data_IF_616009381492
#
_entry.id   IF_616009381492
#
_cell.length_a   1.000
_cell.length_b   1.000
_cell.length_c   1.000
_cell.angle_alpha   90.00
_cell.angle_beta   90.00
_cell.angle_gamma   90.00
#
_symmetry.space_group_name_H-M   'P 1'
#
loop_
_entity.id
_entity.type
_entity.pdbx_description
1 polymer ?
#
# COMPACT_ATOMS: atom_id res chain seq x y z
N UNK A 1 -17.53 -24.16 48.80
CA UNK A 1 -16.18 -24.03 49.57
C UNK A 1 -15.74 -22.80 48.50
N UNK A 2 -15.65 -21.39 48.94
CA UNK A 2 -16.07 -20.21 48.59
C UNK A 2 -14.32 -19.96 49.12
N UNK A 3 -13.25 -19.24 48.48
CA UNK A 3 -11.98 -18.62 48.88
C UNK A 3 -12.01 -16.94 47.79
N UNK A 4 -12.40 -16.12 48.24
CA UNK A 4 -12.16 -15.43 48.80
C UNK A 4 -11.17 -14.38 48.22
N UNK A 5 -11.54 -13.24 47.72
CA UNK A 5 -10.65 -11.97 47.54
C UNK A 5 -10.03 -11.20 48.68
N UNK A 6 -8.98 -10.72 48.40
CA UNK A 6 -8.64 -9.10 48.55
C UNK A 6 -7.15 -9.50 48.78
N UNK A 7 -6.74 -8.19 47.95
CA UNK A 7 -5.69 -7.04 48.49
C UNK A 7 -4.56 -6.47 46.74
N UNK A 8 -5.00 -5.09 46.81
CA UNK A 8 -5.47 -3.64 47.01
C UNK A 8 -4.76 -2.55 46.18
N UNK A 9 -5.78 -1.80 45.65
CA UNK A 9 -4.66 -0.17 45.11
C UNK A 9 -4.40 0.62 46.34
N UNK A 10 -3.37 1.01 46.24
CA UNK A 10 -2.52 2.05 46.74
C UNK A 10 -3.12 3.58 46.52
N UNK A 11 -3.55 4.03 47.44
CA UNK A 11 -3.48 5.38 47.77
C UNK A 11 -3.54 6.21 47.17
N UNK A 12 -4.97 7.05 47.12
CA UNK A 12 -5.34 8.59 46.99
C UNK A 12 -4.31 9.20 48.25
N UNK A 13 -3.98 10.35 46.97
CA UNK A 13 -3.27 11.45 48.14
C UNK A 13 -4.11 13.20 47.50
N UNK A 14 -5.20 13.43 47.93
CA UNK A 14 -5.96 14.47 47.96
C UNK A 14 -5.11 15.85 48.85
N UNK A 15 -5.10 16.47 47.90
CA UNK A 15 -4.92 17.65 48.36
C UNK A 15 -6.18 19.15 48.03
N UNK A 16 -6.73 19.08 48.33
CA UNK A 16 -8.09 20.52 48.58
C UNK A 16 -6.92 21.74 48.58
N UNK A 17 -7.11 22.80 47.79
CA UNK A 17 -7.37 23.98 48.45
C UNK A 17 -8.32 24.78 46.94
N UNK A 18 -9.72 25.14 47.42
CA UNK A 18 -10.03 26.15 46.44
C UNK A 18 -9.91 27.24 46.40
N UNK A 19 -10.18 28.11 45.51
CA UNK A 19 -11.08 29.23 45.43
C UNK A 19 -10.47 29.86 44.36
N UNK A 20 -11.34 30.28 43.57
CA UNK A 20 -11.67 31.24 42.13
C UNK A 20 -10.57 32.84 41.43
N UNK A 21 -10.32 32.03 40.71
CA UNK A 21 -10.55 33.17 39.24
C UNK A 21 -10.74 33.03 37.99
N UNK A 22 -12.08 33.70 37.23
CA UNK A 22 -11.93 33.88 36.27
C UNK A 22 -11.07 34.00 35.00
N UNK A 23 -10.75 33.14 34.05
CA UNK A 23 -10.26 33.41 32.83
C UNK A 23 -9.89 32.41 32.04
N UNK A 24 -11.63 32.35 30.77
CA UNK A 24 -10.93 31.49 29.75
C UNK A 24 -10.24 32.00 28.30
N UNK A 25 -8.83 31.58 28.26
CA UNK A 25 -8.11 31.96 27.16
C UNK A 25 -8.05 30.68 26.42
N UNK A 26 -8.56 30.69 25.20
CA UNK A 26 -8.40 29.53 24.38
C UNK A 26 -7.21 29.80 23.40
N UNK A 27 -5.97 28.66 23.29
CA UNK A 27 -4.85 29.09 22.70
C UNK A 27 -5.64 29.16 21.00
N UNK A 28 -4.91 29.76 20.55
CA UNK A 28 -5.00 29.98 18.82
C UNK A 28 -5.45 28.15 18.46
N UNK A 29 -5.83 28.10 17.30
CA UNK A 29 -5.80 26.61 16.64
C UNK A 29 -4.29 26.68 15.72
N UNK A 30 -3.59 25.78 16.47
CA UNK A 30 -2.64 25.12 15.60
C UNK A 30 -3.04 25.29 14.06
N UNK A 31 -2.30 25.71 12.39
CA UNK A 31 -2.69 25.70 11.08
C UNK A 31 -2.57 24.18 11.44
N UNK A 32 -3.23 23.03 10.07
CA UNK A 32 -3.33 21.69 9.94
C UNK A 32 -2.06 21.66 9.21
N UNK A 33 -1.39 20.18 9.93
CA UNK A 33 -0.32 19.86 9.37
C UNK A 33 -0.23 20.06 8.10
N UNK A 34 1.18 20.84 7.79
CA UNK A 34 1.07 20.64 6.24
C UNK A 34 1.56 19.66 5.88
N UNK A 35 0.92 18.84 4.96
CA UNK A 35 1.36 17.63 4.39
C UNK A 35 2.65 17.49 3.76
N UNK A 36 3.77 18.02 4.35
CA UNK A 36 5.59 17.51 3.37
C UNK A 36 4.95 16.24 3.07
N UNK A 37 4.79 16.13 1.93
CA UNK A 37 5.06 15.12 0.65
C UNK A 37 6.59 14.81 0.68
N UNK A 38 6.99 14.33 1.99
CA UNK A 38 8.64 13.94 1.41
C UNK A 38 8.27 12.55 0.78
N UNK A 39 7.52 12.42 -0.27
CA UNK A 39 8.08 11.18 -1.41
C UNK A 39 9.12 11.29 -2.08
N UNK A 40 10.51 10.41 -1.17
CA UNK A 40 11.42 10.33 -1.71
C UNK A 40 11.30 9.74 -3.39
N UNK A 41 11.56 10.55 -4.38
CA UNK A 41 11.00 10.46 -5.43
C UNK A 41 11.56 8.48 -5.95
N UNK A 42 10.70 7.88 -6.20
CA UNK A 42 11.14 6.91 -6.58
C UNK A 42 11.23 6.76 -7.63
N UNK A 43 12.73 7.06 -8.23
CA UNK A 43 13.26 6.90 -9.48
C UNK A 43 13.04 7.00 -10.56
N UNK A 44 12.23 7.84 -11.62
CA UNK A 44 11.03 7.24 -12.48
C UNK A 44 11.99 6.15 -13.52
N UNK A 45 11.22 5.16 -13.56
CA UNK A 45 11.60 3.82 -14.83
C UNK A 45 12.03 4.12 -15.88
N UNK A 46 13.78 4.00 -16.37
CA UNK A 46 14.27 4.80 -17.43
C UNK A 46 13.37 3.90 -18.62
N UNK A 47 12.13 4.35 -18.72
CA UNK A 47 11.30 3.51 -19.45
C UNK A 47 11.71 3.62 -21.36
N UNK A 48 12.19 4.40 -21.71
CA UNK A 48 13.38 4.82 -22.81
C UNK A 48 14.56 3.87 -23.34
N UNK A 49 15.13 3.27 -22.08
CA UNK A 49 16.14 2.57 -22.16
C UNK A 49 15.19 1.02 -22.02
N UNK A 50 14.32 1.03 -21.17
CA UNK A 50 13.96 -0.23 -21.35
C UNK A 50 12.94 -1.08 -22.70
N UNK A 51 12.30 0.32 -23.39
CA UNK A 51 11.71 -0.11 -25.06
C UNK A 51 12.80 0.02 -25.38
N UNK A 52 13.80 0.26 -25.78
CA UNK A 52 15.08 -0.19 -26.37
C UNK A 52 15.65 -1.02 -26.12
N UNK A 53 15.64 -2.16 -25.19
CA UNK A 53 15.88 -3.15 -24.69
C UNK A 53 15.47 -3.98 -24.87
N UNK A 54 14.08 -4.27 -24.55
CA UNK A 54 13.42 -5.15 -24.99
C UNK A 54 12.83 -5.46 -26.36
N UNK A 55 12.96 -4.72 -27.39
CA UNK A 55 12.93 -5.55 -28.74
C UNK A 55 14.37 -6.61 -29.20
N UNK A 56 15.15 -5.70 -28.64
CA UNK A 56 16.27 -6.55 -28.60
C UNK A 56 16.36 -8.28 -28.31
N UNK A 57 16.35 -7.96 -27.19
CA UNK A 57 15.81 -9.35 -26.55
C UNK A 57 14.81 -10.25 -26.93
N UNK A 58 13.72 -9.58 -27.11
CA UNK A 58 12.34 -10.24 -27.61
C UNK A 58 12.28 -10.80 -29.45
N UNK A 59 13.07 -9.95 -30.01
CA UNK A 59 13.27 -10.11 -31.80
C UNK A 59 13.62 -11.36 -31.91
N UNK A 60 14.80 -12.00 -31.22
CA UNK A 60 15.36 -13.32 -31.36
C UNK A 60 14.29 -14.25 -31.35
N UNK A 61 13.43 -14.37 -30.07
CA UNK A 61 13.10 -15.19 -29.67
C UNK A 61 11.57 -15.15 -30.23
N UNK A 62 11.27 -14.45 -30.87
CA UNK A 62 10.10 -14.05 -31.79
C UNK A 62 10.59 -15.03 -33.64
N UNK A 63 11.70 -14.26 -33.67
CA UNK A 63 12.11 -14.80 -34.68
C UNK A 63 12.29 -16.96 -34.95
N UNK A 64 12.96 -17.67 -33.85
CA UNK A 64 13.26 -18.68 -33.66
C UNK A 64 11.86 -19.12 -33.33
N UNK A 65 10.57 -18.94 -33.35
CA UNK A 65 9.22 -18.66 -32.86
C UNK A 65 8.55 -19.06 -33.84
N UNK A 66 8.46 -18.08 -34.47
CA UNK A 66 7.43 -17.71 -35.81
C UNK A 66 8.41 -17.78 -37.27
N UNK A 67 9.20 -18.15 -37.41
CA UNK A 67 10.22 -18.37 -38.57
C UNK A 67 11.77 -19.34 -38.84
N UNK A 68 12.24 -19.87 -37.73
CA UNK A 68 13.25 -21.00 -37.64
C UNK A 68 12.33 -22.23 -37.15
N UNK A 69 11.77 -22.32 -36.57
CA UNK A 69 10.81 -23.08 -35.49
C UNK A 69 9.86 -23.63 -36.60
N UNK A 70 9.25 -24.61 -37.45
CA UNK A 70 8.25 -25.48 -38.07
C UNK A 70 7.20 -25.56 -36.72
N UNK A 71 6.77 -24.82 -35.37
CA UNK A 71 6.09 -25.00 -35.18
C UNK A 71 4.39 -24.78 -35.74
N UNK A 72 3.85 -26.56 -35.11
CA UNK A 72 2.55 -26.55 -35.92
C UNK A 72 1.52 -25.62 -35.54
N UNK A 73 0.55 -25.01 -36.69
CA UNK A 73 -0.36 -24.00 -36.35
C UNK A 73 -1.18 -24.09 -35.29
N UNK A 74 -1.75 -25.48 -34.73
CA UNK A 74 -2.08 -25.75 -34.13
C UNK A 74 -1.77 -25.24 -32.95
N UNK A 75 -0.60 -25.44 -32.30
CA UNK A 75 0.19 -24.92 -31.12
C UNK A 75 0.25 -23.58 -31.24
N UNK A 76 0.64 -22.48 -32.20
CA UNK A 76 0.65 -21.61 -32.35
C UNK A 76 -0.50 -20.48 -31.53
N UNK A 77 -1.95 -20.86 -32.09
CA UNK A 77 -2.82 -20.35 -31.69
C UNK A 77 -3.07 -20.52 -30.09
N UNK A 78 -3.25 -21.80 -29.41
CA UNK A 78 -3.23 -21.41 -27.78
C UNK A 78 -2.43 -20.91 -27.33
N UNK A 79 -0.81 -20.83 -27.45
CA UNK A 79 0.25 -20.43 -26.80
C UNK A 79 -0.10 -18.30 -27.01
N UNK A 80 -0.49 -18.35 -28.29
CA UNK A 80 -1.21 -16.68 -28.34
C UNK A 80 -2.05 -16.47 -27.59
N UNK A 81 -3.43 -17.21 -27.31
CA UNK A 81 -4.59 -16.99 -26.61
C UNK A 81 -3.93 -16.76 -24.94
N UNK A 82 -3.32 -17.83 -24.91
CA UNK A 82 -2.86 -17.67 -23.38
C UNK A 82 -1.60 -16.44 -23.34
N UNK A 83 -1.01 -16.19 -24.21
CA UNK A 83 -0.43 -14.80 -23.94
C UNK A 83 -1.32 -13.72 -24.06
N UNK A 84 -2.01 -13.78 -25.02
CA UNK A 84 -3.29 -12.36 -24.56
C UNK A 84 -4.44 -12.49 -23.54
N UNK A 85 -3.92 -13.32 -23.41
CA UNK A 85 -5.61 -13.85 -21.91
C UNK A 85 -4.59 -12.99 -21.05
N UNK A 86 -3.29 -13.48 -20.47
CA UNK A 86 -2.63 -13.26 -19.57
C UNK A 86 -2.40 -11.74 -19.68
N UNK A 87 -1.97 -10.92 -20.70
CA UNK A 87 -2.18 -9.69 -20.84
C UNK A 87 -2.90 -9.26 -20.97
N UNK A 88 -4.20 -9.61 -21.18
CA UNK A 88 -5.74 -8.88 -20.97
C UNK A 88 -6.15 -8.88 -19.10
N UNK A 89 -5.70 -10.25 -18.79
CA UNK A 89 -5.66 -10.53 -17.17
C UNK A 89 -5.14 -9.39 -16.44
N UNK A 90 -3.34 -9.32 -16.79
CA UNK A 90 -2.58 -8.08 -15.82
C UNK A 90 -3.12 -6.84 -16.04
N UNK A 91 -3.57 -6.00 -17.39
CA UNK A 91 -4.26 -4.91 -17.59
C UNK A 91 -5.81 -4.57 -16.25
N UNK A 92 -6.89 -5.71 -16.88
CA UNK A 92 -7.91 -6.11 -15.42
C UNK A 92 -7.18 -5.86 -14.44
N UNK A 93 -6.06 -6.59 -13.90
CA UNK A 93 -5.95 -6.49 -12.35
C UNK A 93 -5.61 -4.93 -12.04
N UNK A 94 -4.54 -4.68 -12.93
CA UNK A 94 -3.85 -3.33 -12.75
C UNK A 94 -5.17 -2.36 -12.33
N UNK A 95 -6.30 -2.39 -13.27
CA UNK A 95 -7.25 -1.23 -12.87
C UNK A 95 -8.18 -2.04 -11.82
N UNK A 96 -8.61 -3.68 -11.71
CA UNK A 96 -8.96 -3.80 -10.23
C UNK A 96 -8.50 -3.31 -8.88
N UNK A 97 -6.76 -3.74 -9.02
CA UNK A 97 -6.60 -3.12 -7.88
C UNK A 97 -6.97 -1.38 -7.02
N UNK A 98 -7.23 -0.69 -7.36
CA UNK A 98 -7.97 0.49 -6.93
C UNK A 98 -9.53 0.49 -6.81
N UNK A 99 -9.89 -0.16 -7.47
CA UNK A 99 -11.35 -0.54 -6.84
C UNK A 99 -11.10 -1.45 -5.44
N UNK A 100 -10.85 -2.59 -6.02
CA UNK A 100 -10.67 -3.34 -4.77
C UNK A 100 -10.40 -2.88 -3.11
N UNK A 101 -9.01 -1.67 -3.22
CA UNK A 101 -8.66 -0.96 -1.92
C UNK A 101 -9.56 -0.33 -1.39
N UNK A 102 -10.18 0.19 -1.67
CA UNK A 102 -11.49 1.10 -1.09
C UNK A 102 -12.30 -0.34 -0.03
N UNK A 103 -12.62 -1.65 -0.68
CA UNK A 103 -13.47 -2.48 -0.22
C UNK A 103 -12.85 -2.99 0.78
N UNK A 104 -11.63 -3.46 0.78
CA UNK A 104 -10.36 -4.14 1.73
C UNK A 104 -10.59 -3.06 2.94
N UNK A 105 -10.38 -2.11 2.44
CA UNK A 105 -10.13 -0.86 3.64
C UNK A 105 -11.23 -1.02 4.76
N UNK A 106 -12.22 -0.47 3.66
CA UNK A 106 -13.98 -0.63 4.42
C UNK A 106 -13.92 -2.02 5.50
N UNK A 107 -13.66 -3.14 5.26
CA UNK A 107 -14.20 -4.16 6.06
C UNK A 107 -12.13 -4.19 6.53
N UNK A 108 -12.11 -3.43 7.15
CA UNK A 108 -10.62 -3.52 8.07
C UNK A 108 -9.20 -4.55 7.53
N UNK A 109 -9.77 -4.95 6.31
CA UNK A 109 -8.42 -6.01 5.60
C UNK A 109 -7.08 -4.95 5.71
N UNK A 110 -6.91 -4.32 6.23
CA UNK A 110 -5.70 -3.54 6.03
C UNK A 110 -4.33 -3.43 6.97
N UNK A 111 -3.14 -3.04 6.18
CA UNK A 111 -2.25 -3.12 6.90
C UNK A 111 -1.42 -1.63 7.07
N UNK A 112 -0.66 -1.34 8.39
CA UNK A 112 0.51 -0.55 8.30
C UNK A 112 1.78 -0.38 7.85
N UNK A 113 2.50 0.00 7.13
CA UNK A 113 3.53 -0.24 6.89
C UNK A 113 4.85 -0.14 7.78
N UNK A 114 5.36 -1.53 8.25
CA UNK A 114 5.86 -1.40 9.47
C UNK A 114 7.58 -0.94 9.14
N UNK A 115 7.76 -0.88 7.99
CA UNK A 115 9.56 -0.10 7.90
C UNK A 115 8.91 1.21 7.33
N UNK A 116 8.13 1.87 7.86
CA UNK A 116 7.92 3.80 7.96
C UNK A 116 7.10 3.77 9.12
N UNK A 117 7.27 2.68 10.29
CA UNK A 117 7.22 3.45 11.91
C UNK A 117 7.67 5.06 12.46
N UNK A 118 6.52 5.26 12.82
CA UNK A 118 7.36 7.03 13.08
C UNK A 118 7.03 8.06 12.21
N UNK A 119 6.84 7.91 11.00
CA UNK A 119 6.64 9.08 9.95
C UNK A 119 5.21 8.80 9.88
N UNK A 120 4.80 9.91 9.33
CA UNK A 120 3.42 10.38 9.26
C UNK A 120 2.59 9.36 7.85
N UNK A 121 4.08 8.63 6.82
CA UNK A 121 3.25 7.80 6.26
C UNK A 121 3.51 6.23 6.37
N UNK A 122 3.60 5.93 7.92
CA UNK A 122 3.26 4.74 8.58
C UNK A 122 2.12 4.76 8.96
N UNK A 123 1.82 5.92 9.33
CA UNK A 123 -0.01 6.11 9.43
C UNK A 123 -0.99 5.66 8.77
N UNK A 124 -0.45 5.75 7.42
CA UNK A 124 -1.29 5.35 6.16
C UNK A 124 -1.80 3.92 6.30
N UNK A 125 -3.43 3.75 6.00
CA UNK A 125 -3.86 2.13 5.50
C UNK A 125 -3.31 1.70 4.58
N UNK A 126 -2.48 1.10 4.42
CA UNK A 126 -2.59 0.19 3.00
C UNK A 126 -3.38 -0.88 2.59
#
# INVERSE_FOLDING_TARGET
>A
MARKRASEPTTITTKEAIVTSDKETKPPPLPPPRQTSNDQPIAPPKKGFIFKLSPLLIAPYFYLLLFHYQIQHDLIKPILINAGLSLAGFFLTVKLIPVASKYVLKRNLFGYDINKKGTPQGTVKV
#
